data_IF_139216271319
#
_entry.id   IF_139216271319
#
_cell.length_a   1.000
_cell.length_b   1.000
_cell.length_c   1.000
_cell.angle_alpha   90.00
_cell.angle_beta   90.00
_cell.angle_gamma   90.00
#
_symmetry.space_group_name_H-M   'P 1'
#
loop_
_entity.id
_entity.type
_entity.pdbx_description
1 polymer ?
#
# COMPACT_ATOMS: atom_id res chain seq x y z
N UNK A 1 26.94 -17.63 -14.44
CA UNK A 1 25.34 -17.32 -14.07
C UNK A 1 24.71 -18.10 -13.09
N UNK A 2 24.94 -17.33 -11.73
CA UNK A 2 24.09 -18.06 -10.32
C UNK A 2 23.08 -18.22 -10.57
N UNK A 3 21.98 -19.87 -10.43
CA UNK A 3 20.60 -19.09 -10.45
C UNK A 3 20.26 -19.03 -9.21
N UNK A 4 19.44 -17.57 -9.20
CA UNK A 4 18.84 -17.78 -7.69
C UNK A 4 18.49 -18.96 -7.34
N UNK A 5 18.90 -19.15 -5.54
CA UNK A 5 18.53 -20.30 -4.78
C UNK A 5 17.38 -20.18 -4.51
N UNK A 6 16.77 -21.68 -4.69
CA UNK A 6 15.84 -21.63 -4.33
C UNK A 6 14.65 -20.88 -2.84
N UNK A 7 15.63 -20.54 -1.91
CA UNK A 7 15.11 -19.71 -0.91
C UNK A 7 14.59 -17.98 -1.22
N UNK A 8 15.03 -17.96 -2.81
CA UNK A 8 14.63 -16.46 -2.43
C UNK A 8 13.14 -16.31 -3.05
N UNK A 9 12.38 -17.14 -3.60
CA UNK A 9 11.50 -17.16 -4.12
C UNK A 9 9.83 -16.66 -2.86
N UNK A 10 9.60 -15.42 -2.91
CA UNK A 10 8.27 -15.59 -2.21
C UNK A 10 7.25 -16.72 -2.09
N UNK A 11 7.02 -16.92 -1.31
CA UNK A 11 5.96 -18.02 -0.54
C UNK A 11 4.35 -17.66 -1.10
N UNK A 12 4.05 -17.84 -2.44
CA UNK A 12 2.93 -17.75 -3.04
C UNK A 12 1.62 -18.54 -2.09
N UNK A 13 1.77 -19.52 -1.47
CA UNK A 13 0.78 -19.63 -0.66
C UNK A 13 0.26 -19.14 0.73
N UNK A 14 1.02 -18.09 1.47
CA UNK A 14 0.61 -17.25 2.44
C UNK A 14 0.13 -15.95 1.68
N UNK A 15 -0.44 -15.77 0.35
CA UNK A 15 -0.63 -14.76 0.19
C UNK A 15 -0.06 -13.28 -0.42
N UNK A 16 -0.53 -12.63 -0.98
CA UNK A 16 0.04 -11.20 -1.73
C UNK A 16 -0.53 -10.26 -1.05
N UNK A 17 0.33 -9.63 -0.37
CA UNK A 17 0.40 -8.10 0.31
C UNK A 17 0.35 -7.30 -0.39
N UNK A 18 -0.54 -6.08 -0.41
CA UNK A 18 -0.77 -5.11 -0.49
C UNK A 18 -0.56 -4.03 0.07
N UNK A 19 0.72 -2.77 0.36
CA UNK A 19 1.49 -2.14 1.34
C UNK A 19 0.69 -0.54 1.22
N UNK A 20 -0.41 -0.35 1.58
CA UNK A 20 -0.80 1.69 1.40
C UNK A 20 -0.01 2.25 2.22
N UNK A 21 0.09 3.32 1.82
CA UNK A 21 0.61 4.46 2.22
C UNK A 21 0.96 5.78 2.29
N UNK A 22 1.23 6.61 2.80
CA UNK A 22 1.93 7.99 1.81
C UNK A 22 3.59 7.69 1.18
N UNK A 23 3.18 8.88 0.42
CA UNK A 23 4.77 8.56 -0.44
C UNK A 23 5.43 9.12 0.63
N UNK A 24 4.94 10.20 1.37
CA UNK A 24 5.98 10.83 2.57
C UNK A 24 6.32 9.67 3.79
N UNK A 25 5.56 8.69 3.55
CA UNK A 25 5.87 8.39 5.03
C UNK A 25 7.29 6.72 4.59
N UNK A 26 7.73 7.50 5.53
CA UNK A 26 9.28 6.35 5.14
C UNK A 26 9.14 5.04 5.69
N UNK A 27 8.16 4.94 6.90
CA UNK A 27 8.49 3.20 7.84
C UNK A 27 7.25 2.51 6.57
N UNK A 28 6.96 2.89 5.53
CA UNK A 28 6.08 2.03 4.20
C UNK A 28 7.48 1.37 4.08
N UNK A 29 8.28 1.70 3.16
CA UNK A 29 9.49 1.45 2.98
C UNK A 29 10.50 -0.17 3.90
N UNK A 30 10.28 0.08 5.32
CA UNK A 30 10.89 -0.15 6.39
C UNK A 30 10.06 -1.44 6.15
N UNK A 31 8.27 -1.17 6.36
CA UNK A 31 7.64 -2.43 6.66
C UNK A 31 7.65 -3.46 5.42
N UNK A 32 7.53 -3.23 3.99
CA UNK A 32 7.86 -3.69 2.86
C UNK A 32 8.97 -4.20 2.84
N UNK A 33 10.08 -3.81 3.10
CA UNK A 33 11.22 -5.01 3.50
C UNK A 33 11.46 -5.85 4.24
N UNK A 34 10.62 -5.43 5.98
CA UNK A 34 10.64 -6.47 6.51
C UNK A 34 9.55 -7.57 5.73
N UNK A 35 8.50 -7.53 5.70
CA UNK A 35 7.84 -8.67 5.20
C UNK A 35 8.28 -9.44 3.78
N UNK A 36 9.15 -8.97 2.84
CA UNK A 36 9.74 -9.71 2.15
C UNK A 36 10.32 -10.29 3.09
N UNK A 37 11.17 -9.73 3.83
CA UNK A 37 12.37 -10.46 4.67
C UNK A 37 11.42 -12.02 5.09
N UNK A 38 10.60 -11.64 5.77
CA UNK A 38 9.59 -13.03 6.28
C UNK A 38 9.31 -13.61 4.96
N UNK A 39 9.67 -13.83 4.09
CA UNK A 39 8.79 -14.72 2.72
C UNK A 39 7.47 -13.99 2.11
N UNK A 40 6.62 -12.96 2.39
CA UNK A 40 5.90 -12.71 1.59
C UNK A 40 5.85 -12.04 0.40
N UNK A 41 5.15 -12.17 -0.86
CA UNK A 41 4.99 -11.56 -1.62
C UNK A 41 4.49 -10.21 -1.41
N UNK A 42 5.36 -9.09 -1.25
CA UNK A 42 5.08 -7.89 -1.12
C UNK A 42 4.66 -6.65 -1.89
N UNK A 43 3.48 -5.84 -2.52
CA UNK A 43 3.56 -5.24 -3.54
C UNK A 43 3.85 -3.77 -2.70
N UNK A 44 5.01 -3.15 -3.44
CA UNK A 44 5.00 -1.60 -2.89
C UNK A 44 4.70 -0.68 -4.08
N UNK A 45 3.83 0.27 -3.83
CA UNK A 45 3.46 1.05 -5.02
C UNK A 45 4.78 1.98 -5.61
N UNK A 46 5.75 2.42 -4.56
CA UNK A 46 6.69 3.32 -4.54
C UNK A 46 7.61 3.00 -5.63
N UNK A 47 7.69 1.96 -5.76
CA UNK A 47 8.57 0.95 -6.73
C UNK A 47 7.87 -0.25 -7.29
N UNK A 48 6.95 -0.10 -8.08
CA UNK A 48 5.99 -1.19 -8.77
C UNK A 48 7.32 -2.03 -9.70
N UNK A 49 6.97 -3.00 -9.57
CA UNK A 49 7.67 -3.92 -11.00
C UNK A 49 7.88 -3.64 -12.28
N UNK A 50 8.95 -3.74 -12.86
CA UNK A 50 9.15 -3.07 -14.48
C UNK A 50 8.66 -1.52 -14.43
N UNK A 51 8.30 -0.65 -13.84
CA UNK A 51 7.49 0.99 -13.62
C UNK A 51 8.36 1.75 -12.69
N UNK A 52 8.03 3.22 -12.75
CA UNK A 52 8.10 4.15 -11.78
C UNK A 52 6.78 4.31 -11.06
N UNK A 53 6.26 4.80 -9.48
CA UNK A 53 5.76 5.16 -9.18
C UNK A 53 5.21 6.40 -9.78
N UNK A 54 3.57 6.74 -9.79
CA UNK A 54 3.03 7.83 -10.46
C UNK A 54 3.50 8.97 -9.35
N UNK A 55 3.68 10.19 -9.96
CA UNK A 55 3.56 11.40 -9.48
C UNK A 55 2.75 12.48 -9.85
N UNK A 56 2.39 13.37 -9.24
CA UNK A 56 1.50 14.79 -9.96
C UNK A 56 1.90 15.23 -10.76
N UNK A 57 3.00 15.59 -10.40
CA UNK A 57 4.35 16.78 -11.35
C UNK A 57 4.42 15.88 -12.94
N UNK A 58 4.47 14.81 -12.94
CA UNK A 58 3.93 14.12 -13.93
C UNK A 58 3.39 14.34 -15.21
N UNK A 59 2.07 14.70 -14.28
CA UNK A 59 0.55 15.68 -15.30
C UNK A 59 0.50 16.90 -15.26
N UNK A 60 2.00 17.77 -14.76
CA UNK A 60 1.71 19.09 -14.79
C UNK A 60 0.70 19.98 -13.61
N UNK A 61 0.71 19.06 -12.63
CA UNK A 61 0.12 19.13 -10.83
C UNK A 61 1.44 19.62 -9.98
N UNK A 62 1.43 20.68 -9.55
CA UNK A 62 2.51 21.29 -8.31
C UNK A 62 2.62 20.05 -7.11
N UNK A 63 3.69 19.72 -6.91
CA UNK A 63 3.73 18.96 -5.59
C UNK A 63 3.72 19.18 -4.77
N UNK A 64 3.69 20.70 -4.29
CA UNK A 64 3.72 21.53 -3.23
C UNK A 64 2.02 21.70 -2.71
N UNK A 65 1.25 20.41 -2.33
CA UNK A 65 0.31 20.59 -1.72
C UNK A 65 -0.90 20.62 -2.15
N UNK A 66 -0.94 20.69 -3.49
CA UNK A 66 -2.26 21.11 -2.92
C UNK A 66 -3.08 21.20 -3.87
N UNK A 67 -3.77 21.87 -3.78
CA UNK A 67 -5.19 22.47 -4.47
C UNK A 67 -4.90 22.77 -5.69
N UNK A 68 -5.28 22.41 -6.56
CA UNK A 68 -5.63 22.76 -7.77
C UNK A 68 -7.13 23.36 -8.69
N UNK A 69 -7.30 23.69 -9.34
CA UNK A 69 -8.59 24.17 -10.00
C UNK A 69 -9.08 22.99 -10.61
N UNK A 70 -10.70 22.63 -10.53
CA UNK A 70 -11.35 21.55 -10.45
C UNK A 70 -11.16 21.13 -11.91
N UNK A 71 -10.87 22.03 -12.90
CA UNK A 71 -10.99 21.63 -14.83
C UNK A 71 -9.50 20.89 -14.61
N UNK A 72 -8.50 21.28 -14.23
CA UNK A 72 -6.87 20.90 -14.29
C UNK A 72 -6.88 20.03 -13.69
N UNK A 73 -7.21 19.41 -12.34
CA UNK A 73 -7.67 18.17 -11.61
C UNK A 73 -8.51 17.19 -12.34
N UNK A 74 -9.40 17.96 -13.27
CA UNK A 74 -10.07 16.51 -14.20
C UNK A 74 -9.41 16.42 -15.35
N UNK A 75 -8.77 16.77 -15.82
CA UNK A 75 -7.91 16.62 -17.16
C UNK A 75 -6.59 15.98 -16.55
N UNK A 76 -6.11 16.18 -15.52
CA UNK A 76 -5.15 15.20 -15.29
C UNK A 76 -5.32 13.89 -14.74
N UNK A 77 -6.44 13.63 -14.18
CA UNK A 77 -6.83 12.49 -14.09
C UNK A 77 -7.15 11.93 -15.31
N UNK A 78 -7.30 12.50 -16.69
CA UNK A 78 -7.75 11.63 -17.95
C UNK A 78 -6.26 11.81 -18.62
N UNK A 79 -4.78 12.13 -18.08
CA UNK A 79 -3.90 11.96 -18.55
C UNK A 79 -3.47 10.35 -18.89
N UNK A 80 -2.43 10.01 -19.97
CA UNK A 80 -2.23 8.93 -19.94
C UNK A 80 -0.98 8.11 -18.62
N UNK A 81 -0.96 9.21 -18.20
CA UNK A 81 0.49 9.08 -17.25
C UNK A 81 -0.42 8.36 -15.50
N UNK A 82 -1.61 9.13 -15.71
CA UNK A 82 -2.52 8.53 -14.47
C UNK A 82 -2.85 7.40 -14.68
N UNK A 83 -3.72 7.58 -16.00
CA UNK A 83 -4.00 6.30 -16.13
C UNK A 83 -3.37 4.88 -16.08
N UNK A 84 -2.36 5.05 -16.44
CA UNK A 84 -0.86 3.98 -16.46
C UNK A 84 -0.61 3.37 -14.96
N UNK A 85 -0.96 4.78 -14.00
CA UNK A 85 -0.23 4.84 -13.11
C UNK A 85 -1.83 4.47 -11.71
N UNK A 86 -2.31 4.44 -12.01
CA UNK A 86 -4.02 4.11 -11.20
C UNK A 86 -4.11 2.21 -11.71
N UNK A 87 -4.20 2.16 -12.91
CA UNK A 87 -4.61 0.97 -13.46
C UNK A 87 -2.92 -0.24 -13.05
N UNK A 88 -1.48 0.05 -12.76
CA UNK A 88 -0.94 -0.61 -12.23
C UNK A 88 -1.35 -0.68 -11.16
N UNK A 89 -1.60 -0.08 -9.69
CA UNK A 89 -2.18 -0.16 -8.83
C UNK A 89 -3.01 -0.79 -8.38
N UNK A 90 -4.44 -0.08 -9.09
CA UNK A 90 -5.80 -1.11 -9.04
C UNK A 90 -5.18 -2.79 -9.36
N UNK A 91 -4.60 -3.03 -10.51
CA UNK A 91 -3.93 -4.75 -10.81
C UNK A 91 -3.25 -4.99 -9.77
N UNK A 92 -2.71 -4.47 -9.08
CA UNK A 92 -1.51 -4.91 -7.70
C UNK A 92 -2.83 -5.36 -6.54
N UNK A 93 -4.04 -4.37 -6.58
CA UNK A 93 -4.80 -4.34 -5.30
C UNK A 93 -5.91 -5.54 -5.74
N UNK A 94 -6.20 -5.63 -7.05
CA UNK A 94 -6.82 -6.75 -7.07
C UNK A 94 -6.64 -7.98 -6.69
N UNK A 95 -5.15 -8.28 -7.46
CA UNK A 95 -4.41 -9.62 -7.02
C UNK A 95 -4.17 -10.14 -5.69
N UNK A 96 -3.84 -8.57 -4.67
CA UNK A 96 -4.10 -8.83 -3.23
C UNK A 96 -5.13 -9.50 -2.71
N UNK A 97 -4.13 -10.60 -1.97
CA UNK A 97 -5.21 -11.11 -0.96
C UNK A 97 -5.29 -10.64 0.34
N UNK A 98 -4.23 -10.03 1.00
CA UNK A 98 -4.12 -8.66 2.17
C UNK A 98 -3.83 -7.56 1.82
N UNK A 99 -4.35 -7.01 2.76
CA UNK A 99 -4.13 -4.93 2.89
C UNK A 99 -3.54 -4.53 4.26
N UNK A 100 -2.56 -3.89 3.98
CA UNK A 100 -2.24 -3.40 5.33
C UNK A 100 -1.87 -1.84 4.84
N UNK A 101 -2.58 -1.15 5.89
CA UNK A 101 -2.39 0.12 6.09
C UNK A 101 -0.97 0.68 6.74
N UNK A 102 -0.30 1.35 6.28
CA UNK A 102 0.83 2.10 6.97
C UNK A 102 0.37 3.50 7.53
N UNK A 103 0.02 3.69 8.89
CA UNK A 103 0.21 5.56 9.10
C UNK A 103 1.38 6.08 9.35
N UNK A 104 1.58 7.14 9.21
CA UNK A 104 0.26 8.22 8.90
C UNK A 104 0.17 8.13 7.60
N UNK A 105 -0.86 8.04 6.99
CA UNK A 105 -1.58 8.31 5.28
C UNK A 105 -2.27 9.28 5.15
N UNK A 106 -2.78 9.51 4.01
CA UNK A 106 -3.77 10.33 3.63
C UNK A 106 -4.90 9.74 2.38
N UNK A 107 -5.79 10.23 1.68
CA UNK A 107 -7.17 10.00 1.46
C UNK A 107 -6.85 8.64 0.15
N UNK A 108 -5.68 8.73 -0.07
CA UNK A 108 -5.80 7.56 -1.16
C UNK A 108 -5.71 6.32 -0.70
N UNK A 109 -4.14 5.84 0.14
CA UNK A 109 -4.46 4.80 1.08
C UNK A 109 -5.75 4.26 2.06
N UNK A 110 -6.79 4.76 2.61
CA UNK A 110 -8.03 4.73 2.87
C UNK A 110 -8.84 4.43 1.98
N UNK A 111 -8.96 4.81 0.76
CA UNK A 111 -10.06 4.97 -0.32
C UNK A 111 -9.27 3.48 -0.66
N UNK A 112 -8.17 2.58 -0.60
CA UNK A 112 -7.75 1.60 -1.31
C UNK A 112 -8.20 0.68 0.10
N UNK A 113 -8.10 1.02 0.94
CA UNK A 113 -8.08 -0.06 2.36
C UNK A 113 -9.72 -0.36 2.25
N UNK A 114 -10.55 0.88 1.75
CA UNK A 114 -12.22 0.75 1.75
C UNK A 114 -12.47 -0.04 1.12
N UNK A 115 -12.22 0.01 -0.24
CA UNK A 115 -12.25 -1.12 -1.59
C UNK A 115 -11.59 -2.35 -0.67
N UNK A 116 -10.78 -2.79 -0.26
CA UNK A 116 -10.43 -4.13 -0.05
C UNK A 116 -10.95 -4.90 1.09
N UNK A 117 -11.37 -3.89 2.09
CA UNK A 117 -12.63 -4.18 3.24
C UNK A 117 -13.48 -4.69 2.23
N UNK A 118 -14.25 -3.76 1.36
CA UNK A 118 -15.51 -3.83 0.64
C UNK A 118 -15.42 -5.22 -0.42
N UNK A 119 -14.15 -5.73 -0.88
CA UNK A 119 -13.56 -6.96 -1.63
C UNK A 119 -13.71 -7.88 -0.59
N UNK A 120 -13.44 -7.91 0.51
CA UNK A 120 -13.54 -9.20 1.29
C UNK A 120 -12.36 -9.68 1.54
N UNK A 121 -11.18 -8.98 1.63
CA UNK A 121 -10.09 -8.93 1.75
C UNK A 121 -9.38 -9.07 3.33
N UNK A 122 -8.14 -9.70 3.29
CA UNK A 122 -7.43 -9.73 4.81
C UNK A 122 -7.30 -8.22 5.12
N UNK A 123 -7.82 -7.86 6.00
CA UNK A 123 -6.99 -6.18 6.32
C UNK A 123 -6.58 -6.02 7.60
N UNK A 124 -5.45 -5.18 7.40
CA UNK A 124 -4.50 -4.76 9.08
C UNK A 124 -4.55 -3.08 8.76
N UNK A 125 -4.44 -2.48 9.87
CA UNK A 125 -3.54 -1.07 9.91
C UNK A 125 -2.43 -1.18 10.80
N UNK A 126 -0.95 -0.40 10.34
CA UNK A 126 -0.36 -0.35 11.30
C UNK A 126 -0.53 1.05 11.94
N UNK A 127 -0.24 0.92 12.88
CA UNK A 127 -0.45 1.87 13.87
C UNK A 127 1.27 3.18 14.36
N UNK A 128 1.71 2.25 14.57
CA UNK A 128 3.28 2.43 14.82
C UNK A 128 3.79 3.68 14.55
N UNK A 129 3.58 4.25 13.12
CA UNK A 129 3.87 5.06 12.39
C UNK A 129 3.40 6.78 13.04
N UNK A 130 2.28 6.29 13.80
CA UNK A 130 1.47 7.56 14.05
C UNK A 130 1.18 7.59 16.16
N UNK A 131 1.76 7.74 16.90
CA UNK A 131 1.93 7.87 17.90
C UNK A 131 2.25 9.43 18.65
N UNK A 132 1.16 10.20 18.94
CA UNK A 132 -0.05 9.84 19.32
C UNK A 132 -0.87 9.73 18.25
N UNK A 133 -1.84 8.33 18.41
CA UNK A 133 -2.74 8.55 17.23
C UNK A 133 -4.20 9.12 16.79
N UNK A 134 -4.24 9.52 15.37
CA UNK A 134 -5.49 9.92 15.66
C UNK A 134 -6.42 9.41 15.40
N UNK A 135 -7.24 9.47 16.22
CA UNK A 135 -8.62 8.10 16.25
C UNK A 135 -9.63 8.06 15.07
N UNK A 136 -9.31 7.16 14.19
CA UNK A 136 -11.18 6.60 13.21
C UNK A 136 -11.73 5.89 13.35
N UNK A 137 -13.02 6.33 13.77
CA UNK A 137 -13.99 5.26 13.85
C UNK A 137 -14.22 4.20 12.91
N UNK A 138 -13.95 4.58 11.61
CA UNK A 138 -14.11 3.46 10.55
C UNK A 138 -13.04 2.24 10.67
N UNK A 139 -12.45 1.95 11.61
CA UNK A 139 -10.86 0.96 11.47
C UNK A 139 -11.35 -0.22 12.04
N UNK A 140 -13.14 -0.09 12.43
CA UNK A 140 -13.77 -1.07 12.81
C UNK A 140 -14.04 -1.96 11.99
N UNK A 141 -13.81 -2.09 10.91
CA UNK A 141 -14.50 -2.49 9.08
C UNK A 141 -12.95 -3.59 9.26
N UNK A 142 -11.94 -3.34 9.93
CA UNK A 142 -10.86 -4.33 9.65
C UNK A 142 -10.60 -5.09 10.34
N UNK A 143 -9.76 -6.25 9.51
CA UNK A 143 -9.81 -7.75 10.59
C UNK A 143 -9.10 -7.24 11.81
N UNK A 144 -7.61 -6.39 11.74
CA UNK A 144 -6.91 -6.54 12.65
C UNK A 144 -6.38 -4.95 12.99
N UNK A 145 -6.38 -4.17 14.06
CA UNK A 145 -5.64 -2.83 14.42
C UNK A 145 -3.78 -3.42 14.88
N UNK A 146 -2.87 -3.19 13.88
CA UNK A 146 -1.50 -3.94 14.75
C UNK A 146 -1.23 -2.40 15.58
N UNK A 147 -0.50 -2.78 16.88
CA UNK A 147 0.12 -1.43 17.63
C UNK A 147 1.23 -1.47 17.38
N UNK A 148 1.92 -2.37 16.73
CA UNK A 148 3.35 -2.66 16.25
C UNK A 148 3.60 -3.10 15.07
N UNK A 149 4.79 -3.07 14.77
CA UNK A 149 5.16 -4.26 13.43
C UNK A 149 5.16 -5.52 14.05
N UNK A 150 5.78 -5.88 15.15
CA UNK A 150 5.80 -7.37 15.79
C UNK A 150 4.39 -7.67 15.75
N UNK A 151 3.54 -7.37 16.04
CA UNK A 151 2.06 -7.64 16.44
C UNK A 151 1.54 -7.84 14.97
N UNK A 152 1.78 -6.61 14.20
CA UNK A 152 1.25 -7.08 12.78
C UNK A 152 1.61 -8.18 12.03
N UNK A 153 3.02 -8.53 12.31
CA UNK A 153 3.84 -10.12 11.73
C UNK A 153 3.12 -11.24 12.53
N UNK A 154 2.94 -11.22 13.26
CA UNK A 154 1.99 -12.47 14.26
C UNK A 154 1.12 -12.54 14.26
N UNK A 155 0.33 -11.43 13.76
CA UNK A 155 -1.03 -11.42 12.92
C UNK A 155 -1.36 -12.46 11.47
N UNK A 156 -0.11 -12.17 10.72
CA UNK A 156 0.40 -12.02 9.28
C UNK A 156 0.23 -13.49 9.66
N UNK A 157 1.38 -14.27 10.77
CA UNK A 157 1.73 -15.53 10.44
C UNK A 157 0.56 -16.51 10.99
N UNK A 158 -0.64 -16.38 11.91
CA UNK A 158 -2.00 -16.66 12.31
C UNK A 158 -2.69 -16.89 11.28
N UNK A 159 -2.71 -16.20 9.71
CA UNK A 159 -3.66 -16.02 8.48
C UNK A 159 -2.76 -17.87 7.88
N UNK A 160 -1.58 -18.19 8.27
CA UNK A 160 -0.89 -19.46 7.44
C UNK A 160 -1.60 -20.56 7.78
#
# INVERSE_FOLDING_TARGET
MSNPSEGDRPDLSRGRIYVASSWRNNLQQTVVHRLRAEGFDTYDFKNPPDKTGFHWSEVGLQRNNDACPIPDYLQALEHPRSVEGFSSDFAAMFAADIFVLVLPCGRSAHLELGWAVGAGRRTAVLLAGEDPVTPELMYKMVDYLAPTEDDLLAWLGALS
#
